data_IF_714863733977
#
_entry.id   IF_714863733977
#
_cell.length_a   1.000
_cell.length_b   1.000
_cell.length_c   1.000
_cell.angle_alpha   90.00
_cell.angle_beta   90.00
_cell.angle_gamma   90.00
#
_symmetry.space_group_name_H-M   'P 1'
#
loop_
_entity.id
_entity.type
_entity.pdbx_description
1 polymer ?
#
# COMPACT_ATOMS: atom_id res chain seq x y z
N UNK A 1 3.90 22.78 76.72
CA UNK A 1 4.81 21.61 77.25
C UNK A 1 4.29 20.59 76.62
N UNK A 2 5.31 19.44 75.90
CA UNK A 2 4.70 18.13 74.92
C UNK A 2 4.30 18.14 73.60
N UNK A 3 4.52 18.02 72.27
CA UNK A 3 5.54 17.10 71.92
C UNK A 3 5.23 16.37 71.10
N UNK A 4 5.28 16.30 69.61
CA UNK A 4 4.60 15.05 68.30
C UNK A 4 5.09 13.65 69.06
N UNK A 5 4.54 13.01 68.45
CA UNK A 5 5.15 11.13 67.70
C UNK A 5 5.76 11.17 66.40
N UNK A 6 6.20 10.54 65.96
CA UNK A 6 6.98 10.34 65.17
C UNK A 6 6.33 8.88 64.22
N UNK A 7 6.45 9.16 63.33
CA UNK A 7 5.60 7.70 61.89
C UNK A 7 6.51 6.19 62.06
N UNK A 8 5.79 5.38 62.14
CA UNK A 8 6.30 4.18 62.36
C UNK A 8 5.43 3.08 62.57
N UNK A 9 4.58 2.49 61.68
CA UNK A 9 3.76 1.16 61.86
C UNK A 9 4.00 0.13 60.15
N UNK A 10 5.30 -0.48 60.30
CA UNK A 10 5.12 -1.03 59.20
C UNK A 10 3.82 -1.41 58.71
N UNK A 11 3.42 -1.93 57.15
CA UNK A 11 2.56 -2.34 56.78
C UNK A 11 2.53 -4.23 57.12
N UNK A 12 1.76 -5.14 56.72
CA UNK A 12 2.45 -6.47 57.00
C UNK A 12 3.23 -7.03 55.89
N UNK A 13 3.87 -7.55 56.05
CA UNK A 13 4.72 -8.33 54.46
C UNK A 13 3.33 -9.40 53.84
N UNK A 14 3.15 -9.07 52.63
CA UNK A 14 2.01 -10.06 52.25
C UNK A 14 2.63 -10.96 51.78
N UNK A 15 2.32 -12.15 52.71
CA UNK A 15 2.34 -13.67 52.35
C UNK A 15 2.73 -14.10 50.76
N UNK A 16 3.66 -14.16 50.32
CA UNK A 16 4.09 -14.78 48.93
C UNK A 16 2.97 -16.62 49.19
N UNK A 17 1.89 -16.58 48.33
CA UNK A 17 1.20 -17.87 48.45
C UNK A 17 0.03 -17.99 47.65
N UNK A 18 0.18 -18.25 46.58
CA UNK A 18 -0.74 -19.45 45.66
C UNK A 18 -1.81 -18.08 45.09
N UNK A 19 -1.97 -17.91 44.09
CA UNK A 19 -3.09 -18.45 42.76
C UNK A 19 -2.21 -17.49 41.57
N UNK A 20 -1.61 -18.23 40.78
CA UNK A 20 -1.27 -17.39 39.19
C UNK A 20 -3.01 -16.94 39.09
N UNK A 21 -3.49 -15.62 39.22
CA UNK A 21 -4.44 -15.50 38.76
C UNK A 21 -4.88 -15.87 37.26
N UNK A 22 -5.28 -16.65 36.91
CA UNK A 22 -5.72 -17.69 35.54
C UNK A 22 -6.02 -16.46 34.69
N UNK A 23 -5.07 -15.70 33.84
CA UNK A 23 -5.57 -14.28 33.04
C UNK A 23 -6.43 -15.00 32.22
N UNK A 24 -8.32 -14.56 32.26
CA UNK A 24 -8.67 -15.24 31.36
C UNK A 24 -8.71 -13.94 29.98
N UNK A 25 -7.63 -14.75 28.80
CA UNK A 25 -7.51 -13.85 28.22
C UNK A 25 -8.32 -14.65 27.03
N UNK A 26 -8.90 -15.83 26.80
CA UNK A 26 -9.84 -16.73 26.34
C UNK A 26 -11.37 -16.19 26.29
N UNK A 27 -11.95 -15.59 25.54
CA UNK A 27 -13.32 -15.38 25.35
C UNK A 27 -13.64 -15.30 23.89
N UNK A 28 -14.62 -16.38 23.67
CA UNK A 28 -15.63 -15.56 22.15
C UNK A 28 -16.08 -14.55 22.24
N UNK A 29 -15.66 -14.26 20.45
CA UNK A 29 -15.61 -12.73 19.63
C UNK A 29 -16.83 -12.50 19.15
N UNK A 30 -16.96 -11.56 19.44
CA UNK A 30 -18.89 -11.21 18.66
C UNK A 30 -18.40 -11.10 17.30
N UNK A 31 -19.64 -11.13 16.02
CA UNK A 31 -19.49 -11.74 15.19
C UNK A 31 -19.63 -9.98 14.16
N UNK A 32 -20.03 -9.25 15.21
CA UNK A 32 -19.76 -7.47 14.42
C UNK A 32 -18.44 -7.25 14.92
N UNK A 33 -17.81 -7.68 15.94
CA UNK A 33 -16.28 -7.42 15.83
C UNK A 33 -15.59 -7.99 14.73
N UNK A 34 -15.91 -9.23 14.04
CA UNK A 34 -14.88 -9.55 13.29
C UNK A 34 -15.38 -8.73 11.90
N UNK A 35 -16.45 -7.79 12.10
CA UNK A 35 -16.44 -7.02 10.49
C UNK A 35 -15.29 -6.30 10.46
N UNK A 36 -14.43 -5.51 11.31
CA UNK A 36 -12.79 -5.23 11.63
C UNK A 36 -11.55 -6.17 11.12
N UNK A 37 -11.06 -5.49 10.41
CA UNK A 37 -9.41 -7.07 11.07
C UNK A 37 -8.95 -6.45 12.20
N UNK A 38 -8.48 -7.84 12.30
CA UNK A 38 -6.97 -7.51 13.55
C UNK A 38 -6.19 -6.87 13.10
N UNK A 39 -5.32 -6.03 13.99
CA UNK A 39 -4.19 -5.10 13.66
C UNK A 39 -2.99 -6.29 13.57
N UNK A 40 -2.00 -5.79 12.19
CA UNK A 40 -0.70 -6.65 12.09
C UNK A 40 0.27 -6.75 13.39
N UNK A 41 0.81 -8.10 13.17
CA UNK A 41 1.85 -8.19 14.64
C UNK A 41 2.56 -7.60 14.38
N UNK A 42 3.72 -6.79 14.07
CA UNK A 42 4.21 -5.56 14.17
C UNK A 42 3.47 -4.64 15.41
N UNK A 43 2.41 -4.21 15.29
CA UNK A 43 1.58 -2.97 15.98
C UNK A 43 1.01 -3.84 16.77
N UNK A 44 0.51 -5.04 16.64
CA UNK A 44 -0.17 -5.85 17.89
C UNK A 44 1.56 -5.99 19.19
N UNK A 45 2.48 -5.84 18.59
CA UNK A 45 3.58 -6.13 19.45
C UNK A 45 4.04 -4.76 20.35
N UNK A 46 3.83 -3.62 19.44
CA UNK A 46 4.10 -2.36 20.30
C UNK A 46 2.75 -1.62 20.85
N UNK A 47 2.15 -2.19 20.89
CA UNK A 47 0.38 -2.46 21.84
C UNK A 47 0.73 -3.02 22.68
N UNK A 48 1.48 -4.68 22.62
CA UNK A 48 1.15 -5.46 24.22
C UNK A 48 2.98 -4.65 24.86
N UNK A 49 3.42 -4.23 24.08
CA UNK A 49 4.65 -3.56 25.00
C UNK A 49 4.17 -2.02 25.34
N UNK A 50 3.28 -1.29 25.28
CA UNK A 50 2.44 -0.30 25.50
C UNK A 50 1.62 -0.64 27.03
N UNK A 51 0.85 -1.40 26.91
CA UNK A 51 0.14 -2.39 27.94
C UNK A 51 0.54 -2.44 28.75
N UNK A 52 2.18 -3.46 28.72
CA UNK A 52 3.21 -4.26 30.02
C UNK A 52 3.62 -2.92 30.29
N UNK A 53 3.97 -1.67 29.76
CA UNK A 53 4.60 -0.43 30.53
C UNK A 53 3.84 0.51 31.37
N UNK A 54 2.37 0.71 30.75
CA UNK A 54 1.58 1.16 31.60
C UNK A 54 -0.16 1.00 31.67
N UNK A 55 -0.41 -0.52 31.49
CA UNK A 55 -1.26 -0.97 31.98
C UNK A 55 -2.78 -1.08 30.76
N UNK A 56 -3.11 -1.82 30.85
CA UNK A 56 -4.85 -1.18 29.99
C UNK A 56 -5.32 0.10 30.56
N UNK A 57 -5.33 1.15 29.23
CA UNK A 57 -5.93 2.21 29.59
C UNK A 57 -7.56 1.86 29.18
N UNK A 58 -7.91 1.57 27.99
CA UNK A 58 -9.36 1.36 27.53
C UNK A 58 -9.91 -0.05 27.77
N UNK A 59 -10.94 -0.45 28.56
CA UNK A 59 -11.51 -1.60 28.72
C UNK A 59 -11.51 -1.88 27.39
N UNK A 60 -12.04 -3.31 27.34
CA UNK A 60 -12.94 -4.09 26.47
C UNK A 60 -14.20 -4.36 27.00
N UNK A 61 -14.12 -4.47 25.55
CA UNK A 61 -16.25 -4.17 25.58
C UNK A 61 -16.54 -5.45 24.93
N UNK A 62 -17.30 -5.89 26.25
CA UNK A 62 -18.12 -7.58 25.94
C UNK A 62 -19.67 -7.30 25.93
N UNK A 63 -20.28 -7.95 24.90
CA UNK A 63 -21.80 -8.43 24.95
C UNK A 63 -22.09 -8.84 26.21
N UNK A 64 -23.29 -9.05 26.53
CA UNK A 64 -24.57 -9.89 27.97
C UNK A 64 -23.93 -11.13 27.90
N UNK A 65 -23.72 -11.93 26.89
CA UNK A 65 -23.45 -13.16 26.05
C UNK A 65 -21.57 -13.31 26.77
N UNK A 66 -21.25 -12.57 26.37
CA UNK A 66 -19.89 -12.19 27.27
C UNK A 66 -19.13 -12.55 26.26
N UNK A 67 -19.20 -12.37 24.87
CA UNK A 67 -18.67 -12.45 23.69
C UNK A 67 -17.77 -10.78 23.36
N UNK A 68 -16.55 -10.88 23.19
CA UNK A 68 -15.77 -9.54 22.92
C UNK A 68 -16.33 -8.54 21.78
N UNK A 69 -17.14 -7.63 22.04
CA UNK A 69 -17.83 -6.57 20.88
C UNK A 69 -16.53 -5.78 20.24
N UNK A 70 -15.47 -5.02 21.15
CA UNK A 70 -14.44 -4.19 20.66
C UNK A 70 -13.23 -4.27 21.64
N UNK A 71 -11.92 -4.36 20.73
CA UNK A 71 -11.03 -4.35 21.93
C UNK A 71 -10.39 -5.80 21.48
N UNK A 72 -10.76 -6.59 20.58
CA UNK A 72 -9.78 -7.28 20.23
C UNK A 72 -8.28 -7.43 20.41
N UNK A 73 -7.71 -6.54 19.87
CA UNK A 73 -6.75 -6.52 19.69
C UNK A 73 -6.03 -5.89 21.05
N UNK A 74 -6.89 -5.23 21.70
CA UNK A 74 -6.66 -4.84 23.38
C UNK A 74 -6.08 -6.56 23.95
N UNK A 75 -7.44 -7.22 23.76
CA UNK A 75 -7.50 -8.74 24.31
C UNK A 75 -6.16 -9.14 24.35
N UNK A 76 -5.80 -9.11 23.13
CA UNK A 76 -4.67 -10.24 22.41
C UNK A 76 -2.80 -9.63 23.04
N UNK A 77 -3.07 -8.28 23.21
CA UNK A 77 -2.37 -7.45 23.77
C UNK A 77 -1.96 -7.66 25.03
N UNK A 78 -3.00 -7.89 25.83
CA UNK A 78 -2.92 -8.00 27.38
C UNK A 78 -2.70 -9.45 27.60
N UNK A 79 -2.69 -10.45 27.18
CA UNK A 79 -2.25 -11.92 26.73
C UNK A 79 -0.62 -12.25 26.60
N UNK A 80 0.12 -11.66 25.69
CA UNK A 80 1.69 -10.59 25.44
C UNK A 80 2.12 -10.14 26.50
N UNK A 81 1.48 -9.17 27.01
CA UNK A 81 1.49 -8.04 28.08
C UNK A 81 2.06 -9.03 29.63
N UNK A 82 1.13 -10.40 29.54
CA UNK A 82 0.24 -10.75 30.88
C UNK A 82 -0.04 -9.69 31.62
N UNK A 83 -1.05 -8.67 31.39
CA UNK A 83 -1.18 -7.81 32.14
C UNK A 83 -3.34 -8.50 32.04
N UNK A 84 -3.28 -8.30 33.28
CA UNK A 84 -5.39 -8.58 33.46
C UNK A 84 -6.09 -8.09 32.66
N UNK A 85 -6.92 -8.31 31.78
CA UNK A 85 -7.61 -7.45 30.89
C UNK A 85 -8.67 -7.10 32.03
N UNK A 86 -9.41 -5.85 31.25
CA UNK A 86 -10.13 -5.22 32.37
C UNK A 86 -11.57 -5.39 31.27
N UNK A 87 -12.75 -5.73 31.52
CA UNK A 87 -13.87 -5.75 30.50
C UNK A 87 -15.04 -4.43 31.04
N UNK A 88 -15.98 -3.85 29.74
CA UNK A 88 -17.15 -3.23 30.59
C UNK A 88 -18.69 -3.94 29.51
N UNK A 89 -19.47 -4.34 29.93
CA UNK A 89 -20.45 -4.86 28.88
C UNK A 89 -21.17 -3.89 28.12
N UNK A 90 -21.24 -3.96 26.84
CA UNK A 90 -22.35 -3.23 26.76
C UNK A 90 -23.82 -4.10 26.24
N UNK A 91 -24.55 -2.59 27.14
CA UNK A 91 -25.94 -3.15 26.96
C UNK A 91 -26.86 -2.40 26.10
N UNK A 92 -27.29 -3.26 25.03
CA UNK A 92 -27.84 -2.94 23.98
C UNK A 92 -28.36 -3.90 22.53
N UNK A 93 -29.17 -3.52 21.57
CA UNK A 93 -29.28 -4.33 20.52
C UNK A 93 -28.60 -4.32 19.86
N UNK A 94 -28.26 -5.29 18.92
CA UNK A 94 -27.34 -5.69 17.59
C UNK A 94 -27.25 -4.36 16.80
N UNK A 95 -28.50 -3.68 16.44
CA UNK A 95 -28.03 -2.44 15.86
C UNK A 95 -27.29 -1.32 16.57
N UNK A 96 -27.26 -1.36 17.35
CA UNK A 96 -26.80 -0.57 18.53
C UNK A 96 -25.40 -0.59 18.69
N UNK A 97 -25.19 -2.16 18.94
CA UNK A 97 -23.98 -2.69 19.26
C UNK A 97 -22.74 -2.33 17.47
N UNK A 98 -23.56 -2.45 16.55
CA UNK A 98 -23.18 -2.28 15.32
C UNK A 98 -22.39 -1.17 15.01
N UNK A 99 -23.83 -0.16 15.33
CA UNK A 99 -23.21 1.67 15.61
C UNK A 99 -22.17 1.53 16.10
N UNK A 100 -21.99 1.20 17.58
CA UNK A 100 -21.05 1.58 18.40
C UNK A 100 -19.68 1.03 18.06
N UNK A 101 -19.45 -0.24 17.70
CA UNK A 101 -18.25 -0.94 16.84
C UNK A 101 -17.61 0.12 15.20
N UNK A 102 -18.98 0.63 14.60
CA UNK A 102 -18.38 1.75 13.37
C UNK A 102 -18.01 2.46 14.58
N UNK A 103 -18.49 3.13 14.74
CA UNK A 103 -18.14 4.43 15.43
C UNK A 103 -16.30 4.78 15.86
N UNK A 104 -16.43 3.98 17.16
CA UNK A 104 -15.45 3.30 17.91
C UNK A 104 -14.38 2.95 16.74
N UNK A 105 -14.22 2.31 15.31
CA UNK A 105 -13.41 1.92 14.49
C UNK A 105 -12.99 2.59 13.42
N UNK A 106 -14.39 4.11 12.89
CA UNK A 106 -14.25 4.73 11.96
C UNK A 106 -13.65 5.85 12.01
N UNK A 107 -12.66 5.87 13.70
CA UNK A 107 -11.57 7.18 13.77
C UNK A 107 -10.74 5.89 13.96
N UNK A 108 -10.43 4.34 13.38
CA UNK A 108 -8.89 4.03 13.07
C UNK A 108 -8.64 4.96 11.91
N UNK A 109 -7.98 5.84 12.02
CA UNK A 109 -6.46 6.57 11.27
C UNK A 109 -5.92 5.88 10.37
N UNK A 110 -5.75 4.55 10.66
CA UNK A 110 -5.23 3.53 9.80
C UNK A 110 -5.58 2.62 8.78
N UNK A 111 -6.92 2.73 8.47
CA UNK A 111 -7.33 1.94 7.54
C UNK A 111 -7.08 2.46 6.06
N UNK A 112 -6.30 1.60 5.37
CA UNK A 112 -6.72 1.81 3.33
C UNK A 112 -7.53 2.44 2.89
N UNK A 113 -7.77 2.93 1.82
CA UNK A 113 -9.07 2.60 1.21
C UNK A 113 -9.73 1.30 0.79
N UNK A 114 -8.42 0.25 0.32
CA UNK A 114 -8.88 -1.03 -0.21
C UNK A 114 -9.39 -1.94 1.06
N UNK A 115 -8.85 -1.45 1.97
CA UNK A 115 -9.10 -2.47 3.94
C UNK A 115 -10.81 -1.75 4.23
N UNK A 116 -10.72 -0.36 3.67
CA UNK A 116 -12.20 0.48 4.47
C UNK A 116 -13.58 -0.13 3.19
N UNK A 117 -12.77 -0.57 2.32
CA UNK A 117 -13.94 -1.24 0.93
C UNK A 117 -14.16 -2.92 1.48
N UNK A 118 -13.06 -3.43 2.32
CA UNK A 118 -13.86 -5.04 2.96
C UNK A 118 -15.08 -5.34 4.07
N UNK A 119 -14.45 -3.53 4.63
CA UNK A 119 -15.52 -3.19 5.89
C UNK A 119 -16.48 -3.08 5.29
N UNK A 120 -16.64 -1.90 4.86
CA UNK A 120 -17.69 -1.56 4.08
C UNK A 120 -19.09 -2.62 3.49
N UNK A 121 -18.41 -3.89 2.94
CA UNK A 121 -18.88 -4.94 2.27
C UNK A 121 -19.40 -6.19 3.55
N UNK A 122 -18.50 -5.93 4.37
CA UNK A 122 -19.15 -6.73 5.66
C UNK A 122 -20.11 -6.21 6.31
N UNK A 123 -20.12 -5.04 6.52
CA UNK A 123 -21.36 -4.18 7.19
C UNK A 123 -22.49 -3.91 5.95
N UNK A 124 -22.54 -4.02 4.93
CA UNK A 124 -23.50 -4.62 3.73
C UNK A 124 -24.26 -5.37 3.80
N UNK A 125 -23.15 -6.38 4.29
CA UNK A 125 -23.87 -8.12 4.05
C UNK A 125 -24.32 -8.82 5.32
N UNK A 126 -23.87 -8.10 6.79
CA UNK A 126 -23.97 -8.34 7.82
C UNK A 126 -25.64 -8.42 8.53
N UNK A 127 -26.05 -9.43 8.78
CA UNK A 127 -27.79 -10.12 9.72
C UNK A 127 -27.64 -9.77 10.80
N UNK A 128 -28.88 -9.83 11.15
CA UNK A 128 -29.08 -10.21 13.23
C UNK A 128 -28.54 -11.36 13.45
N UNK A 129 -27.56 -12.17 14.08
CA UNK A 129 -27.18 -13.75 14.43
C UNK A 129 -26.08 -14.51 13.65
N UNK A 130 -25.67 -13.05 12.46
CA UNK A 130 -24.29 -13.90 11.85
C UNK A 130 -25.32 -14.90 11.36
N UNK A 131 -26.06 -15.34 11.00
CA UNK A 131 -26.46 -16.43 9.95
C UNK A 131 -26.83 -16.22 8.77
N UNK A 132 -25.81 -16.62 7.31
CA UNK A 132 -26.47 -16.90 6.44
C UNK A 132 -27.79 -17.23 5.52
N UNK A 133 -28.66 -17.18 6.07
CA UNK A 133 -30.08 -17.41 5.47
C UNK A 133 -30.81 -16.46 4.83
N UNK A 134 -30.47 -16.78 3.44
CA UNK A 134 -30.85 -15.88 2.37
C UNK A 134 -32.09 -15.12 2.48
N UNK A 135 -33.07 -15.10 3.75
CA UNK A 135 -33.96 -14.43 3.79
C UNK A 135 -34.00 -12.95 4.67
N UNK A 136 -33.08 -12.81 5.74
CA UNK A 136 -32.49 -11.96 6.87
C UNK A 136 -31.86 -10.51 5.84
N UNK A 137 -32.87 -9.49 6.40
CA UNK A 137 -32.31 -7.93 5.78
C UNK A 137 -31.28 -7.66 6.44
N UNK A 138 -29.96 -7.19 5.64
CA UNK A 138 -28.52 -6.73 6.45
C UNK A 138 -29.33 -5.39 6.87
N UNK A 139 -28.59 -5.07 7.94
CA UNK A 139 -28.89 -4.25 8.99
C UNK A 139 -28.27 -2.60 8.56
N UNK A 140 -27.34 -2.84 7.26
CA UNK A 140 -27.31 -1.34 6.86
C UNK A 140 -26.61 -1.36 5.07
N UNK A 141 -27.31 -0.66 4.51
CA UNK A 141 -27.35 -0.62 2.96
C UNK A 141 -26.10 -0.47 2.48
N UNK A 142 -26.02 -1.06 1.17
CA UNK A 142 -24.55 -0.30 0.73
C UNK A 142 -24.23 0.63 0.51
N UNK A 143 -25.08 1.55 0.37
CA UNK A 143 -24.76 2.77 0.32
C UNK A 143 -24.48 3.87 1.76
N UNK A 144 -25.09 3.03 2.55
CA UNK A 144 -24.88 3.74 4.45
C UNK A 144 -23.38 3.28 4.26
N UNK A 145 -22.83 1.96 4.22
CA UNK A 145 -21.77 1.30 4.68
C UNK A 145 -20.68 1.87 3.57
N UNK A 146 -20.77 2.77 2.48
CA UNK A 146 -19.89 3.82 1.72
C UNK A 146 -19.82 4.85 2.19
N UNK A 147 -21.04 5.76 2.84
CA UNK A 147 -21.31 6.84 3.41
C UNK A 147 -20.60 6.55 4.77
N UNK A 148 -20.60 6.27 5.62
CA UNK A 148 -19.76 5.95 6.81
C UNK A 148 -18.23 5.79 6.82
N UNK A 149 -18.06 5.16 5.63
CA UNK A 149 -16.44 4.60 5.97
C UNK A 149 -15.35 5.98 4.70
N UNK A 150 -16.66 6.83 3.87
CA UNK A 150 -15.72 7.86 3.47
C UNK A 150 -15.67 7.00 1.53
N UNK A 151 -16.18 5.90 1.30
CA UNK A 151 -15.70 5.99 -0.04
C UNK A 151 -16.88 5.42 -0.66
N UNK A 152 -16.37 5.05 -2.20
CA UNK A 152 -17.70 5.25 -3.37
C UNK A 152 -18.84 3.94 -3.07
N UNK A 153 -20.01 3.66 -3.77
CA UNK A 153 -20.47 2.09 -3.33
C UNK A 153 -20.19 1.07 -4.45
N UNK A 154 -19.35 1.54 -5.39
CA UNK A 154 -19.15 0.80 -6.14
C UNK A 154 -17.43 -0.16 -5.45
N UNK A 155 -16.33 0.72 -5.00
CA UNK A 155 -15.76 -0.06 -3.74
C UNK A 155 -16.38 -1.18 -2.93
N UNK A 156 -17.44 -0.99 -2.38
CA UNK A 156 -18.07 -1.62 -1.36
C UNK A 156 -18.66 -2.78 -2.08
N UNK A 157 -19.61 -2.58 -3.53
CA UNK A 157 -19.22 -3.79 -4.43
C UNK A 157 -18.30 -5.00 -5.05
N UNK A 158 -17.10 -3.94 -4.58
CA UNK A 158 -15.49 -4.60 -5.48
C UNK A 158 -15.47 -5.58 -4.19
N UNK A 159 -15.31 -4.83 -3.22
CA UNK A 159 -14.99 -5.68 -1.83
C UNK A 159 -16.48 -6.98 -1.71
N UNK A 160 -17.24 -6.82 -1.77
CA UNK A 160 -18.38 -7.81 -1.99
C UNK A 160 -17.44 -9.05 -2.56
N UNK A 161 -17.19 -8.83 -3.74
CA UNK A 161 -16.68 -9.17 -5.08
C UNK A 161 -15.26 -10.50 -4.28
N UNK A 162 -14.59 -9.87 -3.62
CA UNK A 162 -13.57 -9.82 -2.93
C UNK A 162 -13.76 -11.37 -1.88
N UNK A 163 -14.45 -10.95 -1.00
CA UNK A 163 -14.89 -11.67 0.37
C UNK A 163 -15.60 -12.75 -0.27
N UNK A 164 -16.63 -12.79 -1.48
CA UNK A 164 -17.15 -14.21 -1.26
C UNK A 164 -16.22 -14.95 -2.09
N UNK A 165 -15.47 -14.50 -3.16
CA UNK A 165 -14.91 -14.91 -4.25
C UNK A 165 -13.18 -15.11 -4.29
N UNK A 166 -12.29 -14.31 -3.16
CA UNK A 166 -11.03 -14.44 -2.99
C UNK A 166 -10.84 -15.63 -2.23
N UNK A 167 -9.22 -15.81 -2.90
CA UNK A 167 -8.56 -16.67 -1.22
C UNK A 167 -8.06 -15.92 -0.81
N UNK A 168 -7.91 -16.60 0.54
CA UNK A 168 -7.55 -15.57 1.57
C UNK A 168 -6.30 -14.78 1.60
N UNK A 169 -5.13 -15.84 1.29
CA UNK A 169 -3.97 -14.80 1.09
C UNK A 169 -4.46 -12.97 -0.06
N UNK A 170 -5.64 -13.27 -0.77
CA UNK A 170 -5.57 -11.96 -1.80
C UNK A 170 -6.45 -11.25 -0.83
N UNK A 171 -7.13 -11.75 0.33
CA UNK A 171 -7.89 -10.94 1.05
C UNK A 171 -6.71 -9.99 1.78
N UNK A 172 -5.93 -10.88 2.80
CA UNK A 172 -5.06 -10.22 3.41
C UNK A 172 -4.34 -9.26 2.60
N UNK A 173 -3.59 -9.27 1.13
CA UNK A 173 -3.03 -8.48 0.15
C UNK A 173 -3.89 -7.20 -0.19
N UNK A 174 -5.20 -7.12 -0.24
CA UNK A 174 -6.31 -6.13 -0.03
C UNK A 174 -6.08 -5.51 1.07
N UNK A 175 -6.50 -6.11 2.12
CA UNK A 175 -6.06 -5.55 3.34
C UNK A 175 -4.95 -4.87 4.08
N UNK A 176 -4.14 -5.23 3.45
CA UNK A 176 -2.69 -4.72 3.94
C UNK A 176 -2.51 -3.39 2.84
N UNK A 177 -3.22 -3.65 1.77
CA UNK A 177 -2.87 -2.19 0.49
C UNK A 177 -2.48 -2.68 -0.16
N UNK A 178 -1.50 -3.56 -0.39
CA UNK A 178 -0.60 -4.22 -1.55
C UNK A 178 -1.18 -4.24 -2.85
N UNK A 179 -2.40 -5.07 -2.56
CA UNK A 179 -3.74 -4.60 -4.25
C UNK A 179 -4.42 -3.66 -3.74
N UNK A 180 -4.72 -2.88 -4.69
CA UNK A 180 -6.43 -2.07 -4.55
C UNK A 180 -7.68 -3.25 -4.80
N UNK A 181 -8.37 -2.75 -4.45
CA UNK A 181 -9.99 -3.64 -4.11
C UNK A 181 -10.60 -4.17 -5.45
N UNK A 182 -10.10 -2.87 -6.27
CA UNK A 182 -10.37 -3.04 -7.67
C UNK A 182 -9.93 -3.93 -8.54
N UNK A 183 -8.66 -3.87 -8.08
CA UNK A 183 -7.89 -5.02 -9.40
C UNK A 183 -8.29 -6.50 -9.00
N UNK A 184 -8.36 -6.14 -7.29
CA UNK A 184 -8.83 -7.70 -7.22
C UNK A 184 -9.94 -8.21 -7.16
N UNK A 185 -11.37 -7.78 -7.19
CA UNK A 185 -12.41 -7.48 -8.23
C UNK A 185 -11.94 -7.90 -9.52
N UNK A 186 -11.40 -7.17 -10.30
CA UNK A 186 -11.28 -7.69 -12.09
C UNK A 186 -10.47 -8.52 -11.80
N UNK A 187 -9.60 -9.21 -11.51
CA UNK A 187 -8.75 -10.23 -11.48
C UNK A 187 -9.55 -11.42 -10.98
N UNK A 188 -10.69 -11.23 -10.27
CA UNK A 188 -11.65 -12.75 -9.92
C UNK A 188 -12.76 -12.52 -10.89
N UNK A 189 -13.26 -11.70 -11.45
CA UNK A 189 -14.28 -11.31 -12.77
C UNK A 189 -13.50 -12.20 -13.60
N UNK A 190 -12.53 -12.11 -13.85
CA UNK A 190 -11.89 -12.43 -15.09
C UNK A 190 -11.05 -14.21 -15.23
N UNK A 191 -11.09 -14.37 -13.81
CA UNK A 191 -11.21 -15.89 -13.19
C UNK A 191 -12.51 -16.43 -13.79
N UNK A 192 -13.52 -16.04 -14.02
CA UNK A 192 -15.10 -16.87 -13.70
C UNK A 192 -15.27 -16.84 -12.41
N UNK A 193 -14.88 -16.39 -11.41
CA UNK A 193 -15.20 -16.26 -10.12
C UNK A 193 -14.77 -17.89 -9.71
N UNK A 194 -13.65 -18.60 -10.30
CA UNK A 194 -12.82 -19.73 -9.81
C UNK A 194 -12.11 -19.23 -8.59
N UNK A 195 -12.13 -19.87 -7.21
CA UNK A 195 -10.89 -19.45 -6.21
C UNK A 195 -9.90 -20.35 -6.62
N UNK A 196 -9.90 -21.51 -7.16
CA UNK A 196 -8.64 -21.86 -8.04
C UNK A 196 -7.85 -21.32 -8.68
N UNK A 197 -8.89 -20.85 -9.62
CA UNK A 197 -7.99 -19.51 -10.78
C UNK A 197 -7.69 -18.63 -10.24
N UNK A 198 -8.58 -17.88 -8.74
CA UNK A 198 -7.89 -16.52 -8.72
C UNK A 198 -6.50 -16.43 -8.06
N UNK A 199 -6.49 -18.05 -7.39
CA UNK A 199 -5.34 -18.01 -6.65
C UNK A 199 -4.21 -18.86 -7.56
N UNK A 200 -4.11 -18.77 -8.35
CA UNK A 200 -3.43 -19.41 -9.83
C UNK A 200 -2.91 -18.14 -10.02
N UNK A 201 -3.97 -17.14 -10.76
CA UNK A 201 -3.95 -15.85 -11.11
C UNK A 201 -2.63 -15.04 -10.27
N UNK A 202 -3.75 -14.88 -8.68
CA UNK A 202 -2.90 -14.57 -8.05
C UNK A 202 -1.57 -14.94 -7.69
N UNK A 203 -1.39 -15.90 -7.56
CA UNK A 203 0.34 -16.54 -7.91
C UNK A 203 1.44 -16.20 -8.65
N UNK A 204 0.76 -16.64 -9.63
CA UNK A 204 1.34 -16.12 -11.02
C UNK A 204 1.68 -14.88 -10.80
N UNK A 205 0.95 -13.74 -10.99
CA UNK A 205 1.15 -12.51 -10.91
C UNK A 205 2.36 -12.09 -9.22
N UNK A 206 2.26 -12.78 -8.39
CA UNK A 206 3.23 -12.33 -7.31
C UNK A 206 4.71 -13.29 -7.53
N UNK A 207 4.70 -14.13 -8.40
CA UNK A 207 5.77 -14.83 -8.79
C UNK A 207 6.35 -14.42 -10.34
N UNK A 208 5.43 -13.88 -10.99
CA UNK A 208 6.11 -12.89 -11.83
C UNK A 208 6.36 -11.54 -10.93
N UNK A 209 6.55 -11.46 -9.88
CA UNK A 209 6.68 -10.39 -8.90
C UNK A 209 7.75 -9.29 -8.74
N UNK A 210 7.68 -9.17 -10.27
CA UNK A 210 8.31 -7.70 -10.00
C UNK A 210 8.21 -6.32 -10.02
N UNK A 211 8.26 -5.83 -9.01
CA UNK A 211 7.94 -4.51 -9.06
C UNK A 211 8.53 -3.20 -10.04
N UNK A 212 9.05 -4.32 -11.39
CA UNK A 212 10.05 -3.43 -12.50
C UNK A 212 8.73 -3.27 -13.04
N UNK A 213 8.86 -1.92 -13.70
CA UNK A 213 7.49 -1.56 -14.24
C UNK A 213 8.28 -1.77 -16.02
N UNK A 214 8.22 -2.82 -16.40
CA UNK A 214 8.86 -2.99 -17.55
C UNK A 214 8.17 -2.20 -18.68
N UNK A 215 9.42 -1.51 -19.58
CA UNK A 215 8.57 -0.81 -20.33
C UNK A 215 7.97 -1.26 -21.19
N UNK A 216 6.99 -0.91 -22.07
CA UNK A 216 6.48 -1.34 -23.25
C UNK A 216 7.02 -1.17 -24.57
N UNK A 217 6.80 -2.51 -25.05
CA UNK A 217 7.54 -2.47 -26.73
C UNK A 217 7.25 -1.30 -27.27
N UNK A 218 5.87 -0.71 -27.64
CA UNK A 218 6.04 0.19 -28.33
C UNK A 218 6.60 1.44 -27.60
N UNK A 219 7.07 1.80 -26.99
CA UNK A 219 7.93 2.70 -26.15
C UNK A 219 9.37 2.42 -26.60
N UNK A 220 10.19 1.52 -25.97
CA UNK A 220 10.90 0.52 -26.72
C UNK A 220 11.43 1.35 -28.31
N UNK A 221 10.34 0.94 -28.88
CA UNK A 221 10.41 0.54 -30.47
C UNK A 221 11.19 2.37 -30.23
N UNK A 222 9.75 3.26 -30.06
CA UNK A 222 10.59 4.67 -30.06
C UNK A 222 11.88 4.98 -29.50
N UNK A 223 12.00 4.50 -28.75
CA UNK A 223 13.64 4.72 -28.12
C UNK A 223 14.61 4.42 -29.05
N UNK A 224 14.66 3.05 -29.45
CA UNK A 224 15.46 2.35 -30.83
C UNK A 224 15.30 3.40 -32.34
N UNK A 225 14.35 4.10 -31.82
CA UNK A 225 13.70 4.36 -33.91
C UNK A 225 14.70 6.27 -33.19
N UNK A 226 15.02 6.53 -32.15
CA UNK A 226 15.66 7.70 -32.26
C UNK A 226 17.05 7.17 -31.80
N UNK A 227 17.51 6.21 -31.04
CA UNK A 227 18.79 6.11 -30.82
C UNK A 227 19.84 5.57 -31.63
N UNK A 228 18.57 4.76 -32.93
CA UNK A 228 19.46 3.30 -33.71
C UNK A 228 19.82 2.19 -32.76
N UNK A 229 20.74 2.70 -31.28
CA UNK A 229 21.00 1.12 -30.57
C UNK A 229 20.75 1.62 -29.28
N UNK A 230 20.67 0.95 -28.28
CA UNK A 230 20.51 1.29 -26.89
C UNK A 230 22.08 0.82 -26.20
N UNK A 231 23.00 1.59 -25.72
CA UNK A 231 23.92 1.52 -25.60
C UNK A 231 24.21 0.77 -24.31
N UNK A 232 23.23 1.29 -22.98
CA UNK A 232 23.03 0.73 -21.96
C UNK A 232 21.34 1.42 -20.81
N UNK A 233 21.39 -0.39 -20.49
CA UNK A 233 20.31 0.16 -19.61
C UNK A 233 20.53 -0.25 -17.90
N UNK A 234 20.98 1.15 -17.27
CA UNK A 234 21.52 0.88 -16.15
C UNK A 234 20.54 0.20 -14.98
N UNK A 235 19.34 0.46 -14.82
CA UNK A 235 18.45 -0.48 -14.65
C UNK A 235 17.67 -1.55 -14.38
N UNK A 236 18.55 -2.51 -15.10
CA UNK A 236 17.46 -3.44 -15.79
C UNK A 236 17.04 -4.56 -14.53
N UNK A 237 15.75 -5.65 -15.32
CA UNK A 237 15.51 -6.92 -14.42
C UNK A 237 16.85 -7.92 -14.47
N UNK A 238 16.58 -8.43 -13.56
CA UNK A 238 17.42 -9.68 -13.55
C UNK A 238 16.74 -10.88 -14.67
N UNK A 239 17.50 -11.90 -15.08
CA UNK A 239 17.28 -12.40 -16.13
C UNK A 239 17.37 -12.73 -17.25
N UNK A 240 16.59 -12.53 -17.87
CA UNK A 240 16.83 -12.21 -19.65
C UNK A 240 16.15 -10.49 -19.96
N UNK A 241 17.10 -9.87 -20.11
CA UNK A 241 17.03 -8.31 -20.30
C UNK A 241 15.33 -7.64 -21.64
N UNK A 242 15.14 -7.39 -20.57
CA UNK A 242 13.53 -6.97 -21.31
C UNK A 242 13.94 -5.45 -22.33
N UNK A 243 15.05 -4.82 -21.90
CA UNK A 243 15.34 -3.41 -22.73
C UNK A 243 16.69 -4.06 -23.52
N UNK A 244 16.57 -3.87 -24.86
CA UNK A 244 17.56 -4.38 -25.99
C UNK A 244 18.53 -3.63 -26.04
N UNK A 245 19.57 -3.61 -25.26
CA UNK A 245 21.02 -2.87 -24.52
C UNK A 245 21.91 -3.98 -25.02
N UNK A 246 23.64 -2.81 -25.46
CA UNK A 246 24.44 -3.68 -25.59
C UNK A 246 24.88 -4.12 -24.29
N UNK A 247 24.92 -3.16 -23.05
CA UNK A 247 24.84 -3.36 -21.72
C UNK A 247 23.70 -3.31 -20.59
N UNK A 248 24.05 -4.08 -19.42
CA UNK A 248 22.51 -4.08 -18.76
C UNK A 248 23.18 -4.15 -17.19
N UNK A 249 22.57 -3.46 -16.17
CA UNK A 249 22.81 -3.41 -14.47
C UNK A 249 21.74 -4.02 -13.93
N UNK A 250 21.87 -4.94 -13.39
CA UNK A 250 20.94 -5.31 -12.60
C UNK A 250 20.71 -5.15 -11.16
N UNK A 251 20.00 -5.74 -10.63
CA UNK A 251 20.07 -4.90 -8.87
C UNK A 251 21.06 -5.92 -8.05
N UNK A 252 21.70 -6.68 -8.76
CA UNK A 252 22.94 -7.28 -8.07
C UNK A 252 24.53 -6.66 -8.59
N UNK A 253 24.15 -5.99 -9.84
CA UNK A 253 25.34 -5.47 -10.34
C UNK A 253 25.72 -3.73 -9.19
N UNK A 254 24.23 -3.82 -8.82
CA UNK A 254 24.48 -1.96 -8.13
C UNK A 254 24.90 -1.04 -9.13
N UNK A 255 23.81 -0.68 -10.40
CA UNK A 255 23.99 -0.31 -11.09
C UNK A 255 24.26 1.54 -10.98
N UNK A 256 24.31 1.96 -9.57
CA UNK A 256 24.29 3.41 -9.48
C UNK A 256 25.75 3.33 -8.68
N UNK A 257 26.49 2.08 -8.86
CA UNK A 257 27.75 2.20 -7.98
C UNK A 257 28.99 1.95 -9.79
N UNK A 258 28.23 1.54 -10.84
CA UNK A 258 29.02 1.49 -12.15
C UNK A 258 28.64 2.68 -13.06
N UNK A 259 29.79 2.59 -14.09
CA UNK A 259 30.27 3.89 -15.14
C UNK A 259 28.88 3.56 -15.92
N UNK A 260 28.56 4.79 -16.26
CA UNK A 260 27.27 4.88 -17.44
C UNK A 260 28.05 5.45 -18.78
N UNK A 261 27.77 5.01 -19.72
CA UNK A 261 28.78 5.60 -21.13
C UNK A 261 27.96 5.50 -22.19
N UNK A 262 27.98 6.16 -23.09
CA UNK A 262 27.06 6.13 -24.58
C UNK A 262 25.62 6.90 -24.26
N UNK A 263 24.95 6.08 -25.19
CA UNK A 263 23.00 6.20 -25.26
C UNK A 263 22.46 5.29 -23.99
N UNK A 264 22.15 6.13 -23.29
CA UNK A 264 21.53 5.53 -22.14
C UNK A 264 19.62 5.50 -22.07
N UNK A 265 19.39 4.26 -21.75
CA UNK A 265 17.95 4.05 -21.40
C UNK A 265 17.62 3.84 -20.23
N UNK A 266 17.05 4.78 -19.62
CA UNK A 266 17.04 4.77 -17.76
C UNK A 266 15.31 4.83 -17.17
N UNK A 267 14.90 3.50 -17.08
CA UNK A 267 13.75 3.35 -16.48
C UNK A 267 14.35 2.99 -15.48
N UNK A 268 13.90 3.69 -13.76
CA UNK A 268 14.70 3.03 -12.73
C UNK A 268 13.81 2.23 -11.69
N UNK A 269 13.91 2.03 -10.14
CA UNK A 269 13.16 1.51 -9.28
C UNK A 269 12.19 3.18 -9.00
N UNK A 270 10.79 2.89 -8.52
CA UNK A 270 9.98 4.12 -8.11
C UNK A 270 9.19 3.79 -6.70
N UNK A 271 8.91 2.91 -6.32
CA UNK A 271 7.90 2.14 -5.55
C UNK A 271 8.50 2.35 -4.25
N UNK A 272 7.55 2.54 -3.10
CA UNK A 272 7.88 2.87 -1.81
C UNK A 272 9.15 2.48 -1.33
N UNK A 273 10.11 1.69 -1.60
CA UNK A 273 11.43 1.09 -1.27
C UNK A 273 12.14 2.14 -2.27
N UNK A 274 12.33 2.91 -3.49
CA UNK A 274 13.19 3.35 -4.22
C UNK A 274 12.32 4.98 -4.67
N UNK A 275 13.32 6.03 -4.50
CA UNK A 275 13.09 7.29 -5.16
C UNK A 275 14.05 7.04 -6.55
N UNK A 276 13.70 7.87 -7.60
CA UNK A 276 14.18 7.89 -8.85
C UNK A 276 15.68 9.21 -8.54
N UNK A 277 15.26 9.94 -7.72
CA UNK A 277 16.11 10.96 -7.25
C UNK A 277 17.74 11.06 -7.25
N UNK A 278 18.28 9.48 -6.87
CA UNK A 278 19.58 8.72 -7.19
C UNK A 278 20.03 9.11 -8.83
N UNK A 279 19.52 7.90 -8.80
CA UNK A 279 19.35 7.70 -11.03
C UNK A 279 19.20 8.69 -11.59
N UNK A 280 18.38 9.74 -11.31
CA UNK A 280 18.20 10.78 -12.45
C UNK A 280 19.71 11.72 -12.09
N UNK A 281 19.74 12.07 -10.41
CA UNK A 281 21.24 12.71 -10.40
C UNK A 281 22.47 12.67 -10.85
N UNK A 282 22.69 10.85 -10.86
CA UNK A 282 24.07 10.36 -11.69
C UNK A 282 23.85 10.65 -12.98
N UNK A 283 22.54 10.09 -13.45
CA UNK A 283 22.36 10.73 -15.31
C UNK A 283 22.62 11.67 -15.69
N UNK A 284 22.13 12.84 -15.00
CA UNK A 284 22.34 14.47 -15.27
C UNK A 284 24.15 14.34 -15.01
N UNK A 285 24.65 13.52 -14.03
CA UNK A 285 26.18 14.06 -13.76
C UNK A 285 26.80 13.15 -14.96
N UNK A 286 26.65 12.33 -15.52
CA UNK A 286 27.56 11.37 -16.06
C UNK A 286 27.20 12.28 -17.65
N UNK A 287 25.89 12.70 -18.12
CA UNK A 287 25.94 13.10 -19.64
C UNK A 287 26.71 14.49 -19.48
N UNK A 288 26.71 15.55 -18.07
CA UNK A 288 27.32 16.64 -18.07
C UNK A 288 28.79 16.19 -18.47
N UNK A 289 29.16 14.95 -17.78
CA UNK A 289 30.57 14.84 -18.18
C UNK A 289 31.11 14.20 -19.31
N UNK A 290 30.27 14.66 -20.12
CA UNK A 290 30.27 13.88 -21.55
C UNK A 290 30.08 12.27 -21.59
N UNK A 291 30.20 11.61 -20.77
CA UNK A 291 30.30 10.18 -20.69
C UNK A 291 29.08 9.33 -21.27
N UNK A 292 27.80 9.90 -20.79
CA UNK A 292 26.50 9.52 -21.69
C UNK A 292 26.16 10.70 -22.39
N UNK A 293 26.36 10.32 -23.77
CA UNK A 293 26.50 10.99 -25.03
C UNK A 293 24.72 11.25 -25.47
N UNK A 294 23.52 10.43 -24.64
CA UNK A 294 22.63 10.71 -25.55
C UNK A 294 21.63 10.31 -24.15
N UNK A 295 20.47 10.34 -23.69
CA UNK A 295 19.74 9.88 -23.04
C UNK A 295 18.24 9.99 -22.83
N UNK A 296 17.32 8.99 -22.61
CA UNK A 296 15.86 8.92 -22.79
C UNK A 296 15.86 8.41 -21.04
N UNK A 297 15.11 9.36 -19.93
CA UNK A 297 14.90 8.51 -18.85
C UNK A 297 13.26 8.65 -18.97
N UNK A 298 12.19 7.35 -18.67
CA UNK A 298 10.59 7.04 -18.68
C UNK A 298 10.82 7.59 -16.83
N UNK A 299 9.90 8.53 -16.49
CA UNK A 299 10.16 8.94 -15.23
C UNK A 299 8.30 8.84 -15.06
N UNK A 300 7.57 9.17 -13.49
CA UNK A 300 6.15 9.33 -13.20
C UNK A 300 6.36 10.86 -13.26
N UNK A 301 5.35 11.61 -14.32
CA UNK A 301 5.10 12.98 -14.11
C UNK A 301 5.26 13.72 -12.85
N UNK A 302 5.29 13.36 -11.76
CA UNK A 302 5.89 14.36 -10.51
C UNK A 302 6.48 15.88 -10.22
N UNK A 303 6.07 17.10 -10.63
CA UNK A 303 6.62 18.15 -11.18
C UNK A 303 7.11 18.60 -9.98
N UNK A 304 6.66 18.53 -8.64
CA UNK A 304 6.59 18.99 -7.23
C UNK A 304 8.21 18.54 -6.91
N UNK A 305 9.00 17.31 -7.70
CA UNK A 305 10.36 16.69 -7.26
C UNK A 305 11.50 17.24 -7.03
N UNK A 306 12.24 17.24 -6.57
CA UNK A 306 13.51 18.25 -6.47
C UNK A 306 14.53 17.25 -7.36
N UNK A 307 14.34 16.26 -8.17
CA UNK A 307 14.85 15.45 -9.09
C UNK A 307 13.82 15.80 -10.51
N UNK A 308 13.14 15.97 -10.60
CA UNK A 308 12.12 16.67 -12.01
C UNK A 308 13.04 18.34 -12.19
N UNK A 309 13.44 19.02 -11.22
CA UNK A 309 14.03 20.07 -11.67
C UNK A 309 15.27 20.22 -11.82
N UNK A 310 15.90 19.32 -11.58
CA UNK A 310 17.33 18.66 -12.38
C UNK A 310 17.05 18.51 -13.80
N UNK A 311 16.42 17.71 -14.10
CA UNK A 311 15.81 17.70 -15.63
C UNK A 311 15.04 18.74 -16.32
N UNK A 312 14.64 20.02 -15.01
CA UNK A 312 14.16 21.24 -15.75
C UNK A 312 14.57 21.40 -17.73
N UNK A 313 15.91 22.06 -17.43
CA UNK A 313 16.94 21.99 -18.77
C UNK A 313 16.23 21.44 -19.80
N UNK A 314 16.10 20.05 -19.90
CA UNK A 314 15.40 18.90 -20.66
C UNK A 314 14.78 18.63 -22.07
N UNK A 315 14.71 18.50 -22.86
CA UNK A 315 13.08 18.49 -23.81
C UNK A 315 12.59 16.55 -22.79
N UNK A 316 11.34 17.02 -23.46
CA UNK A 316 10.23 15.65 -22.15
C UNK A 316 8.91 15.82 -23.63
N UNK A 317 8.45 14.54 -23.46
CA UNK A 317 7.47 14.35 -23.74
C UNK A 317 6.69 13.58 -21.97
N UNK A 318 5.13 14.40 -22.14
CA UNK A 318 4.05 13.88 -21.34
C UNK A 318 3.59 12.76 -21.96
N UNK A 319 3.00 11.51 -21.61
CA UNK A 319 2.55 10.76 -21.67
C UNK A 319 0.97 10.68 -22.37
N UNK A 320 0.35 11.01 -23.71
CA UNK A 320 -0.98 10.85 -23.50
C UNK A 320 -1.65 9.57 -22.92
N UNK A 321 -2.59 10.00 -21.66
CA UNK A 321 -3.10 8.91 -20.78
C UNK A 321 -2.25 8.08 -19.80
N UNK A 322 -2.53 7.21 -19.55
CA UNK A 322 -2.36 6.38 -18.93
C UNK A 322 -1.10 4.87 -19.36
N UNK A 323 -0.52 5.07 -19.56
CA UNK A 323 0.87 3.70 -19.80
C UNK A 323 0.92 2.24 -19.07
N UNK A 324 0.37 1.27 -19.86
CA UNK A 324 0.45 0.02 -19.24
C UNK A 324 1.88 -0.28 -19.25
N UNK A 325 2.43 -0.92 -18.01
CA UNK A 325 3.80 -1.59 -18.47
C UNK A 325 3.68 -3.08 -18.07
N UNK A 326 4.62 -3.56 -19.03
CA UNK A 326 4.78 -5.06 -19.08
C UNK A 326 3.11 -6.19 -19.44
N UNK A 327 2.84 -6.82 -18.77
CA UNK A 327 1.44 -7.73 -18.81
C UNK A 327 0.16 -7.23 -17.75
N UNK A 328 0.50 -5.49 -17.24
CA UNK A 328 -0.05 -5.32 -16.49
C UNK A 328 -1.21 -5.48 -16.88
N UNK A 329 -2.65 -5.74 -16.24
CA UNK A 329 -3.83 -6.18 -16.26
C UNK A 329 -4.90 -4.44 -16.51
N UNK A 330 -4.37 -3.32 -15.95
CA UNK A 330 -4.72 -2.21 -16.31
C UNK A 330 -3.13 -1.08 -16.62
N UNK A 331 -4.24 0.16 -16.82
CA UNK A 331 -2.94 1.40 -16.62
C UNK A 331 -2.48 1.69 -15.66
N UNK A 332 -1.31 2.26 -15.89
CA UNK A 332 -0.38 2.44 -14.59
C UNK A 332 -1.69 4.02 -13.64
N UNK A 333 -1.70 4.04 -12.48
CA UNK A 333 -2.43 4.90 -11.66
C UNK A 333 -1.73 6.26 -11.99
N UNK A 334 -0.98 6.29 -12.36
CA UNK A 334 -0.11 7.59 -12.19
C UNK A 334 0.41 8.24 -13.86
N UNK A 335 0.47 10.03 -14.30
CA UNK A 335 1.19 9.65 -15.56
C UNK A 335 2.29 9.37 -15.81
N UNK A 336 3.22 10.01 -17.13
CA UNK A 336 4.37 9.23 -17.20
C UNK A 336 5.17 10.32 -18.35
N UNK A 337 6.25 10.56 -17.90
CA UNK A 337 7.20 10.99 -18.81
C UNK A 337 8.22 10.98 -19.09
N UNK A 338 8.67 10.98 -20.25
CA UNK A 338 9.77 11.06 -20.97
C UNK A 338 10.69 12.09 -20.98
N UNK A 339 11.99 12.05 -20.11
CA UNK A 339 13.06 12.75 -20.58
C UNK A 339 13.96 12.96 -21.16
N UNK A 340 14.30 13.52 -22.32
CA UNK A 340 15.37 13.59 -23.57
C UNK A 340 16.57 14.52 -23.01
N UNK A 341 17.71 13.73 -22.63
CA UNK A 341 18.84 14.49 -22.80
C UNK A 341 19.93 14.40 -24.03
N UNK A 342 19.84 15.51 -24.92
CA UNK A 342 20.40 15.13 -25.84
C UNK A 342 20.45 16.31 -26.75
N UNK A 343 21.01 16.24 -28.52
CA UNK A 343 20.66 17.69 -28.94
C UNK A 343 19.81 17.59 -29.91
N UNK A 344 19.25 15.78 -30.54
CA UNK A 344 18.21 16.02 -31.49
C UNK A 344 16.90 16.07 -31.36
N UNK A 345 17.12 17.61 -30.52
CA UNK A 345 15.45 17.51 -30.09
C UNK A 345 14.35 17.67 -31.30
N UNK A 346 14.61 17.96 -32.36
CA UNK A 346 13.58 17.94 -33.13
C UNK A 346 13.36 16.14 -33.78
N UNK A 347 14.36 15.37 -33.66
CA UNK A 347 14.00 13.88 -34.12
C UNK A 347 13.36 13.88 -32.91
N UNK A 348 13.61 13.97 -31.38
CA UNK A 348 12.43 13.29 -30.32
C UNK A 348 11.34 13.88 -30.15
N UNK A 349 11.19 15.04 -30.78
CA UNK A 349 9.31 15.54 -30.96
C UNK A 349 9.21 14.77 -32.07
N UNK A 350 9.79 14.49 -32.96
CA UNK A 350 9.26 13.79 -34.51
C UNK A 350 8.63 12.22 -34.24
N UNK A 351 9.36 11.70 -33.35
CA UNK A 351 9.50 10.24 -32.70
C UNK A 351 8.28 10.22 -31.57
N UNK A 352 8.30 10.89 -30.83
CA UNK A 352 7.89 10.55 -29.84
C UNK A 352 6.51 11.50 -29.18
N UNK A 353 6.22 12.73 -30.43
CA UNK A 353 5.13 13.29 -30.56
C UNK A 353 3.67 12.68 -30.83
N UNK A 354 3.88 11.48 -31.61
CA UNK A 354 2.60 10.69 -31.43
C UNK A 354 2.21 10.46 -30.09
N UNK A 355 3.34 10.13 -28.99
CA UNK A 355 2.66 8.94 -27.73
C UNK A 355 2.27 10.37 -27.11
N UNK A 356 2.49 11.52 -27.32
CA UNK A 356 2.04 12.61 -26.32
C UNK A 356 2.58 13.92 -26.36
N UNK A 357 2.61 14.90 -25.51
CA UNK A 357 2.83 16.23 -25.69
C UNK A 357 4.37 16.42 -25.52
N UNK A 358 5.17 16.94 -26.23
CA UNK A 358 6.71 17.34 -26.31
C UNK A 358 6.74 18.34 -26.03
N UNK A 359 7.62 19.15 -24.87
CA UNK A 359 8.22 20.15 -24.54
C UNK A 359 9.54 20.48 -24.12
N UNK A 360 10.17 21.99 -24.34
CA UNK A 360 11.35 22.16 -23.97
C UNK A 360 11.44 23.61 -23.38
N UNK A 361 12.21 23.53 -22.19
CA UNK A 361 12.12 24.54 -21.81
C UNK A 361 13.01 25.92 -22.57
N UNK A 362 12.59 27.20 -22.83
CA UNK A 362 13.32 28.26 -23.59
C UNK A 362 13.39 28.95 -22.46
N UNK A 363 14.83 29.22 -22.86
CA UNK A 363 15.82 30.32 -21.66
C UNK A 363 15.14 31.34 -22.36
N UNK A 364 15.60 32.59 -21.09
CA UNK A 364 15.91 34.01 -21.52
C UNK A 364 16.57 34.25 -22.54
N UNK A 365 16.22 35.50 -23.49
CA UNK A 365 17.34 36.02 -24.00
C UNK A 365 18.32 36.40 -23.25
N UNK A 366 19.52 36.29 -23.32
CA UNK A 366 20.79 37.53 -22.80
C UNK A 366 20.13 38.30 -22.51
N UNK A 367 20.12 39.24 -21.48
CA UNK A 367 20.40 40.50 -21.34
C UNK A 367 21.30 41.04 -22.05
N UNK A 368 20.78 41.66 -23.01
CA UNK A 368 21.76 43.03 -23.53
C UNK A 368 22.00 43.71 -22.82
N UNK A 369 23.66 43.72 -21.95
CA UNK A 369 24.40 44.86 -21.01
C UNK A 369 24.66 45.52 -22.01
#
# INVERSE_FOLDING_TARGET
MRGLPRPGASLPAATHGGAEDEVVTDRAVSPIAEIYPLMGQAELAELADSIHRNGLREPIVTRQDGTVLDGRNRLRACEIARVTPRFVEFAGTDREALEFVVDTNSHRRHLSESARALVAARLATFTHGGRRDGNAAALLTQRDAAERLGISERSVRDGKVVIDHAPEELVDDVQRGLIAVRAAAELIRAAGKDKVLVAEYHRLRRASGSTEWYTPPHVLNLVTELFGEIDLDPASNEGEPWVMARAHFTRADDGLSRGWNGRVFLNPPWDSQGSPGQWVAKLVDEYTAGRVTEAICLLPARVNTAWMDRLAPYARCFVRGRLRFGDATGDAPFPVVLVYLGARIQEFVDVFGGLGSCYRQILPSPATV
#
